data_IF_151361615819
#
_entry.id   IF_151361615819
#
_cell.length_a   1.000
_cell.length_b   1.000
_cell.length_c   1.000
_cell.angle_alpha   90.00
_cell.angle_beta   90.00
_cell.angle_gamma   90.00
#
_symmetry.space_group_name_H-M   'P 1'
#
loop_
_entity.id
_entity.type
_entity.pdbx_description
1 polymer ?
#
# COMPACT_ATOMS: atom_id res chain seq x y z
N UNK A 1 21.91 17.91 16.18
CA UNK A 1 20.84 17.53 16.81
C UNK A 1 19.72 18.14 17.31
N UNK A 2 19.77 19.05 17.11
CA UNK A 2 18.88 20.39 17.42
C UNK A 2 17.42 20.68 16.71
N UNK A 3 17.41 20.24 15.63
CA UNK A 3 16.37 20.63 14.49
C UNK A 3 14.73 19.92 15.02
N UNK A 4 15.23 18.68 15.52
CA UNK A 4 14.13 17.89 15.92
C UNK A 4 13.32 18.25 17.36
N UNK A 5 13.88 18.89 18.15
CA UNK A 5 13.18 19.41 19.13
C UNK A 5 12.49 20.26 19.41
N UNK A 6 12.34 21.29 18.59
CA UNK A 6 11.14 22.71 18.05
C UNK A 6 10.21 21.68 17.30
N UNK A 7 9.98 20.90 16.86
CA UNK A 7 8.43 20.51 16.10
C UNK A 7 7.81 19.28 17.19
N UNK A 8 8.27 19.18 18.04
CA UNK A 8 7.58 17.96 18.75
C UNK A 8 7.31 19.01 20.61
N UNK A 9 7.37 19.89 20.47
CA UNK A 9 6.68 21.02 21.32
C UNK A 9 5.81 21.41 21.12
N UNK A 10 5.59 21.98 19.94
CA UNK A 10 4.28 22.59 19.35
C UNK A 10 2.73 21.64 19.27
N UNK A 11 3.05 20.19 19.46
CA UNK A 11 2.07 19.37 19.48
C UNK A 11 1.15 19.02 20.58
N UNK A 12 1.75 19.20 21.80
CA UNK A 12 1.49 19.24 23.16
C UNK A 12 1.27 20.05 24.19
N UNK A 13 0.32 21.17 23.80
CA UNK A 13 -0.57 21.99 24.22
C UNK A 13 -2.14 21.51 24.66
N UNK A 14 -2.66 20.83 25.52
CA UNK A 14 -3.45 20.75 25.80
C UNK A 14 -5.07 21.96 26.08
N UNK A 15 -5.36 22.36 25.16
CA UNK A 15 -6.70 23.33 25.47
C UNK A 15 -7.19 23.18 26.26
N UNK A 16 -7.25 24.12 27.68
CA UNK A 16 -7.80 24.33 28.59
C UNK A 16 -9.55 24.90 28.04
N UNK A 17 -10.33 23.83 28.74
CA UNK A 17 -11.80 23.79 28.84
C UNK A 17 -12.13 24.23 30.16
N UNK A 18 -12.57 25.50 30.37
CA UNK A 18 -13.28 26.00 31.75
C UNK A 18 -14.55 25.86 32.29
N UNK A 19 -14.20 25.50 33.54
CA UNK A 19 -16.10 25.54 34.21
C UNK A 19 -15.92 26.03 35.31
N UNK A 20 -17.09 26.59 35.75
CA UNK A 20 -17.22 27.73 37.00
C UNK A 20 -17.21 27.22 37.88
N UNK A 21 -16.43 28.15 38.88
CA UNK A 21 -16.51 28.38 40.88
C UNK A 21 -17.91 28.61 40.72
N UNK A 22 -18.50 28.30 41.84
CA UNK A 22 -19.02 28.31 43.18
C UNK A 22 -19.01 29.07 44.29
N UNK A 23 -19.08 30.05 44.58
CA UNK A 23 -18.57 30.36 45.42
C UNK A 23 -19.57 29.99 46.60
N UNK A 24 -19.55 29.54 48.00
CA UNK A 24 -20.14 29.82 49.08
C UNK A 24 -19.60 30.41 50.28
N UNK A 25 -20.20 31.36 51.29
CA UNK A 25 -19.80 31.96 51.89
C UNK A 25 -20.92 32.70 53.14
N UNK A 26 -21.25 32.70 53.36
CA UNK A 26 -22.22 33.06 54.66
C UNK A 26 -22.97 32.15 55.99
N UNK A 27 -22.26 32.26 57.37
CA UNK A 27 -23.14 32.31 58.49
C UNK A 27 -24.42 32.62 58.49
N UNK A 28 -25.55 31.54 59.29
CA UNK A 28 -26.31 32.23 60.22
C UNK A 28 -26.02 31.14 61.46
N UNK A 29 -26.00 31.92 62.85
CA UNK A 29 -26.08 31.19 64.31
C UNK A 29 -27.97 31.33 64.74
N UNK A 30 -27.69 30.14 65.51
CA UNK A 30 -28.95 30.02 66.79
C UNK A 30 -28.86 29.12 67.51
N UNK A 31 -28.72 29.02 68.68
CA UNK A 31 -28.36 27.82 69.84
C UNK A 31 -29.58 27.31 70.18
N UNK A 32 -29.54 26.29 71.53
CA UNK A 32 -30.30 24.77 71.61
C UNK A 32 -31.17 25.07 72.60
N UNK A 33 -32.05 23.73 73.25
CA UNK A 33 -31.27 22.55 73.69
C UNK A 33 -32.50 21.21 73.64
N UNK A 34 -31.48 20.20 73.74
CA UNK A 34 -31.70 18.45 75.30
C UNK A 34 -31.24 17.69 74.58
N UNK A 35 -31.33 17.01 75.62
CA UNK A 35 -31.27 15.06 75.87
C UNK A 35 -31.56 14.41 74.84
N UNK A 36 -30.91 13.39 74.69
CA UNK A 36 -30.93 11.82 75.11
C UNK A 36 -30.19 11.18 74.89
N UNK A 37 -29.52 9.63 75.78
CA UNK A 37 -28.79 8.81 75.38
C UNK A 37 -29.14 7.79 74.62
N UNK A 38 -28.03 7.20 73.94
CA UNK A 38 -27.75 5.51 74.11
C UNK A 38 -26.91 4.88 72.93
N UNK A 39 -26.44 3.59 72.51
CA UNK A 39 -25.52 2.91 73.68
C UNK A 39 -24.27 3.18 72.38
N UNK A 40 -23.29 2.70 73.00
CA UNK A 40 -21.79 2.04 72.53
C UNK A 40 -22.26 1.00 72.22
N UNK A 41 -22.00 0.40 70.78
CA UNK A 41 -21.26 -0.98 70.34
C UNK A 41 -19.85 -1.28 69.91
N UNK A 42 -19.37 -1.87 69.98
CA UNK A 42 -17.87 -2.56 69.89
C UNK A 42 -17.06 -2.77 69.14
N UNK A 43 -15.47 -1.72 68.74
CA UNK A 43 -14.91 -2.21 68.00
C UNK A 43 -14.63 -3.46 66.80
N UNK A 44 -15.03 -3.43 65.88
CA UNK A 44 -14.77 -4.35 64.87
C UNK A 44 -13.64 -3.88 64.41
N UNK A 45 -12.48 -5.03 64.47
CA UNK A 45 -11.39 -5.05 64.38
C UNK A 45 -11.31 -5.49 62.73
N UNK A 46 -11.22 -4.58 61.80
CA UNK A 46 -11.12 -5.16 60.37
C UNK A 46 -9.74 -5.16 59.98
N UNK A 47 -8.92 -6.50 60.03
CA UNK A 47 -8.22 -7.06 59.32
C UNK A 47 -8.35 -7.18 57.95
N UNK A 48 -7.97 -6.24 56.93
CA UNK A 48 -7.60 -6.39 55.57
C UNK A 48 -6.94 -5.73 55.20
N UNK A 49 -5.63 -6.62 54.14
CA UNK A 49 -4.69 -5.45 53.85
C UNK A 49 -5.36 -4.31 52.53
N UNK A 50 -5.24 -3.58 51.99
CA UNK A 50 -5.81 -2.25 51.50
C UNK A 50 -5.08 -2.97 49.73
N UNK A 51 -6.26 -3.46 49.04
CA UNK A 51 -6.45 -3.88 48.20
C UNK A 51 -6.03 -2.81 46.84
N UNK A 52 -5.33 -2.60 46.76
CA UNK A 52 -4.62 -1.35 45.57
C UNK A 52 -6.05 -1.23 44.48
N UNK A 53 -6.70 -0.17 44.40
CA UNK A 53 -7.46 -0.06 43.37
C UNK A 53 -7.28 -0.69 42.09
N UNK A 54 -7.86 -1.65 40.66
CA UNK A 54 -7.71 -1.60 40.05
C UNK A 54 -7.51 -0.59 38.58
N UNK A 55 -7.95 0.04 39.55
CA UNK A 55 -7.68 1.66 38.59
C UNK A 55 -6.37 2.08 38.30
N UNK A 56 -5.63 2.07 38.70
CA UNK A 56 -3.93 2.33 38.35
C UNK A 56 -3.48 0.90 37.33
N UNK A 57 -4.07 -0.17 37.04
CA UNK A 57 -3.24 -0.73 36.03
C UNK A 57 -4.17 -0.78 34.65
N UNK A 58 -3.79 -0.10 33.61
CA UNK A 58 -4.25 0.14 32.16
C UNK A 58 -4.92 -1.08 32.08
N UNK A 59 -6.13 -1.07 31.38
CA UNK A 59 -7.11 -2.49 30.49
C UNK A 59 -6.34 -3.24 29.82
N UNK A 60 -7.14 -4.62 30.07
CA UNK A 60 -5.88 -5.90 29.50
C UNK A 60 -6.54 -5.41 28.04
N UNK A 61 -7.31 -4.90 27.43
CA UNK A 61 -8.17 -4.32 26.22
C UNK A 61 -7.01 -3.00 26.10
N UNK A 62 -6.76 -2.75 26.71
CA UNK A 62 -5.65 -1.08 26.22
C UNK A 62 -5.19 -1.54 25.35
N UNK A 63 -4.97 -0.89 23.77
CA UNK A 63 -4.07 -1.02 23.07
C UNK A 63 -3.00 -0.26 22.82
N UNK A 64 -1.75 -0.26 23.82
CA UNK A 64 -0.58 0.50 23.27
C UNK A 64 0.02 0.30 22.37
N UNK A 65 0.03 1.89 22.28
CA UNK A 65 1.03 2.15 20.87
C UNK A 65 2.48 1.91 20.61
N UNK A 66 2.42 0.92 19.33
CA UNK A 66 3.94 0.09 19.62
C UNK A 66 5.40 1.02 19.79
N UNK A 67 6.25 0.49 20.33
CA UNK A 67 6.96 1.12 20.95
C UNK A 67 8.42 1.04 19.72
N UNK A 68 8.74 1.84 19.09
CA UNK A 68 9.62 1.72 18.21
C UNK A 68 11.18 2.13 19.32
N UNK A 69 11.25 2.59 20.23
CA UNK A 69 12.15 2.35 20.81
C UNK A 69 12.83 1.08 21.71
N UNK A 70 11.86 0.56 21.84
CA UNK A 70 12.08 -0.80 22.56
C UNK A 70 12.04 -1.87 21.50
N UNK A 71 11.80 -1.80 20.16
CA UNK A 71 11.93 -2.87 19.04
C UNK A 71 13.14 -2.29 18.51
N UNK A 72 14.12 -0.84 18.82
CA UNK A 72 15.25 -1.17 18.98
C UNK A 72 16.55 -1.12 19.53
N UNK A 73 15.99 -1.86 20.95
CA UNK A 73 16.47 -2.29 22.17
C UNK A 73 17.25 -1.01 22.96
N UNK A 74 16.77 0.46 22.58
CA UNK A 74 16.99 1.21 23.60
C UNK A 74 16.20 1.31 24.40
N UNK A 75 14.99 0.27 24.93
CA UNK A 75 14.35 0.19 25.80
C UNK A 75 13.82 -0.86 26.17
N UNK A 76 13.80 -1.23 27.32
CA UNK A 76 13.17 -2.54 27.60
C UNK A 76 11.50 -2.84 26.84
N UNK A 77 10.73 -4.05 26.36
CA UNK A 77 9.88 -4.04 25.55
C UNK A 77 8.79 -3.69 27.23
N UNK A 78 7.81 -3.42 26.92
CA UNK A 78 6.61 -3.25 28.08
C UNK A 78 5.90 -4.42 28.17
N UNK A 79 6.43 -5.98 27.16
CA UNK A 79 5.60 -6.94 27.16
C UNK A 79 6.71 -7.80 27.94
N UNK A 80 7.22 -7.81 28.87
CA UNK A 80 7.82 -9.10 29.07
C UNK A 80 6.82 -10.37 29.51
N UNK A 81 6.47 -10.80 28.80
CA UNK A 81 5.30 -12.45 29.06
C UNK A 81 5.61 -12.68 30.79
N UNK A 82 5.03 -12.43 31.57
CA UNK A 82 4.56 -13.45 32.69
C UNK A 82 4.66 -14.49 32.29
N UNK A 83 5.47 -15.60 31.94
CA UNK A 83 5.73 -17.03 31.98
C UNK A 83 5.33 -17.49 33.48
N UNK A 84 5.64 -18.67 33.49
CA UNK A 84 5.17 -19.37 34.62
C UNK A 84 6.50 -19.53 35.51
N UNK A 85 6.17 -18.93 36.83
CA UNK A 85 7.23 -18.83 37.63
C UNK A 85 7.98 -19.93 37.49
N UNK A 86 9.42 -20.13 37.29
CA UNK A 86 10.51 -20.68 37.26
C UNK A 86 10.82 -21.34 38.78
N UNK A 87 9.96 -22.32 39.18
CA UNK A 87 10.85 -22.89 40.32
C UNK A 87 12.48 -22.16 40.89
N UNK A 88 12.49 -21.38 41.67
CA UNK A 88 13.68 -21.06 42.60
C UNK A 88 14.58 -21.81 41.74
N UNK A 89 15.53 -21.27 41.24
CA UNK A 89 16.87 -21.90 41.37
C UNK A 89 18.16 -21.49 42.43
N UNK A 90 18.17 -22.18 43.26
CA UNK A 90 18.94 -22.90 44.59
C UNK A 90 20.04 -22.03 44.73
N UNK A 91 19.77 -20.49 45.42
CA UNK A 91 20.84 -19.72 45.87
C UNK A 91 21.81 -20.60 46.96
N UNK A 92 22.55 -20.96 46.13
CA UNK A 92 24.03 -21.37 47.63
C UNK A 92 24.20 -20.56 47.96
N UNK A 93 24.22 -20.03 49.07
CA UNK A 93 24.95 -18.70 49.62
C UNK A 93 26.34 -19.17 50.05
N UNK A 94 26.99 -17.52 49.55
CA UNK A 94 28.43 -17.01 50.80
C UNK A 94 27.83 -15.95 50.55
N UNK A 95 27.81 -15.23 51.78
CA UNK A 95 27.68 -14.14 52.76
C UNK A 95 28.32 -12.93 51.80
N UNK A 96 27.12 -11.58 51.41
CA UNK A 96 27.94 -10.19 51.16
C UNK A 96 26.83 -9.17 51.65
N UNK A 97 27.25 -8.92 52.99
CA UNK A 97 25.87 -7.52 53.04
C UNK A 97 26.30 -6.32 52.73
N UNK A 98 25.96 -5.99 51.46
CA UNK A 98 26.04 -4.47 50.70
C UNK A 98 24.58 -4.54 49.78
N UNK A 99 23.25 -4.05 50.06
CA UNK A 99 22.45 -4.33 49.12
C UNK A 99 22.37 -3.08 47.85
N UNK A 100 23.24 -3.81 46.78
CA UNK A 100 23.05 -3.67 45.54
C UNK A 100 23.13 -4.80 44.16
N UNK A 101 22.22 -5.79 44.08
CA UNK A 101 21.85 -6.29 43.44
C UNK A 101 21.82 -5.96 41.62
N UNK A 102 22.93 -5.27 41.22
CA UNK A 102 22.59 -5.14 39.95
C UNK A 102 22.17 -6.06 39.06
N UNK A 103 21.20 -5.91 38.33
CA UNK A 103 20.55 -6.71 36.96
C UNK A 103 21.44 -7.22 36.22
N UNK A 104 21.70 -8.64 36.29
CA UNK A 104 22.90 -9.04 35.35
C UNK A 104 22.84 -9.21 34.37
N UNK A 105 23.24 -8.33 33.44
CA UNK A 105 23.41 -7.63 32.01
C UNK A 105 23.19 -9.02 31.54
N UNK A 106 22.16 -9.53 30.47
CA UNK A 106 21.68 -10.69 29.93
C UNK A 106 23.19 -10.43 28.69
N UNK A 107 24.05 -11.25 28.53
CA UNK A 107 25.67 -11.34 27.82
C UNK A 107 24.60 -11.80 26.26
N UNK A 108 24.68 -10.62 25.82
CA UNK A 108 24.28 -11.02 24.47
C UNK A 108 25.48 -11.66 23.35
N UNK A 109 25.04 -12.68 23.01
CA UNK A 109 26.19 -13.16 22.05
C UNK A 109 26.29 -12.31 20.86
N UNK A 110 27.38 -11.66 20.62
CA UNK A 110 28.46 -11.10 19.51
C UNK A 110 28.11 -12.09 18.37
N UNK A 111 27.54 -11.35 17.09
CA UNK A 111 27.44 -12.38 16.14
C UNK A 111 28.54 -11.81 15.32
N UNK A 112 29.17 -13.67 15.12
CA UNK A 112 30.72 -13.71 14.35
C UNK A 112 30.85 -13.02 13.42
N UNK A 113 32.10 -12.09 13.13
CA UNK A 113 32.42 -12.01 12.00
C UNK A 113 31.75 -12.53 10.47
N UNK A 114 32.09 -13.58 10.39
CA UNK A 114 31.49 -14.77 8.93
C UNK A 114 29.78 -14.29 9.15
N UNK A 115 29.05 -14.16 10.21
CA UNK A 115 27.85 -13.98 10.13
C UNK A 115 27.70 -12.48 9.80
N UNK A 116 28.50 -11.32 10.00
CA UNK A 116 27.90 -10.10 10.19
C UNK A 116 28.31 -10.02 8.00
N UNK A 117 29.50 -10.20 7.80
CA UNK A 117 29.50 -10.38 6.45
C UNK A 117 28.81 -10.84 5.13
N UNK A 118 28.01 -11.86 5.96
CA UNK A 118 27.22 -12.82 4.78
C UNK A 118 25.57 -12.27 4.84
N UNK A 119 25.53 -11.65 6.62
CA UNK A 119 24.23 -10.33 6.83
C UNK A 119 24.31 -9.02 5.84
N UNK A 120 25.24 -8.57 5.34
CA UNK A 120 25.59 -7.36 4.67
C UNK A 120 24.84 -7.20 3.43
N UNK A 121 24.80 -8.18 2.65
CA UNK A 121 23.69 -7.92 1.28
C UNK A 121 22.01 -7.65 1.89
N UNK A 122 21.88 -8.55 3.03
CA UNK A 122 20.65 -8.67 3.48
C UNK A 122 20.54 -7.15 4.28
N UNK A 123 21.05 -6.51 4.91
CA UNK A 123 20.75 -5.29 5.45
C UNK A 123 20.76 -4.19 4.74
N UNK A 124 22.06 -4.29 3.28
CA UNK A 124 21.66 -2.75 2.38
C UNK A 124 20.47 -3.49 1.78
N UNK A 125 19.74 -4.43 1.34
CA UNK A 125 18.29 -4.70 0.72
C UNK A 125 17.45 -4.47 1.75
N UNK A 126 17.37 -4.43 2.98
CA UNK A 126 16.62 -3.77 4.27
C UNK A 126 16.68 -2.45 4.69
N UNK A 127 17.56 -1.51 4.16
CA UNK A 127 17.95 -0.43 4.48
C UNK A 127 17.46 0.25 2.88
N UNK A 128 17.65 -0.21 1.79
CA UNK A 128 17.17 0.15 0.38
C UNK A 128 15.70 0.25 0.53
N UNK A 129 14.68 -1.23 0.80
CA UNK A 129 14.06 -1.37 1.04
C UNK A 129 13.12 -0.21 1.90
N UNK A 130 13.47 0.41 2.75
CA UNK A 130 12.86 1.31 3.96
C UNK A 130 13.41 2.89 3.21
N UNK A 131 14.23 2.89 2.64
CA UNK A 131 14.49 4.52 2.19
C UNK A 131 13.67 4.79 1.29
N UNK A 132 12.48 4.30 0.56
CA UNK A 132 11.61 4.96 -0.13
C UNK A 132 10.53 5.84 0.81
N UNK A 133 10.56 5.33 2.19
CA UNK A 133 9.75 5.51 3.58
C UNK A 133 10.33 6.63 4.35
N UNK A 134 11.42 6.12 4.70
CA UNK A 134 12.10 7.06 5.02
C UNK A 134 12.78 8.83 4.52
N UNK A 135 12.18 9.05 3.34
CA UNK A 135 12.94 10.55 2.66
C UNK A 135 11.19 10.69 2.29
N UNK A 136 11.22 12.44 2.97
CA UNK A 136 9.73 12.75 2.57
C UNK A 136 9.81 13.59 0.75
N UNK A 137 9.43 11.87 0.13
CA UNK A 137 9.25 12.71 -1.00
C UNK A 137 7.92 13.53 -1.63
N UNK A 138 8.58 14.44 -2.67
CA UNK A 138 6.97 15.43 -2.79
C UNK A 138 6.13 14.42 -3.04
N UNK A 139 5.12 14.97 -2.78
CA UNK A 139 3.68 13.73 -2.93
C UNK A 139 3.39 14.10 -4.73
N UNK A 140 3.31 12.65 -4.95
CA UNK A 140 2.97 11.70 -6.57
C UNK A 140 2.97 12.88 -7.38
N UNK A 141 1.75 13.87 -7.53
CA UNK A 141 1.16 14.37 -7.80
C UNK A 141 1.96 16.23 -8.42
N UNK A 142 2.93 16.55 -7.61
CA UNK A 142 3.60 17.34 -7.74
C UNK A 142 5.13 16.92 -8.69
N UNK A 143 5.55 15.93 -7.85
CA UNK A 143 6.56 15.00 -8.84
C UNK A 143 6.24 14.63 -10.42
N UNK A 144 5.64 14.27 -10.79
CA UNK A 144 4.59 13.78 -11.79
C UNK A 144 4.42 15.41 -12.93
N UNK A 145 4.12 16.47 -12.14
CA UNK A 145 4.26 17.86 -12.63
C UNK A 145 5.66 18.16 -12.85
N UNK A 146 6.27 18.27 -12.05
CA UNK A 146 7.83 18.54 -12.51
C UNK A 146 8.78 17.40 -13.38
N UNK A 147 8.45 16.26 -13.51
CA UNK A 147 8.58 15.75 -14.39
C UNK A 147 7.63 15.77 -15.50
N UNK A 148 7.01 15.69 -15.64
CA UNK A 148 5.98 16.66 -17.73
C UNK A 148 6.77 17.54 -17.55
N UNK A 149 6.47 18.89 -16.71
CA UNK A 149 6.79 20.43 -17.18
C UNK A 149 8.70 20.07 -17.76
N UNK A 150 9.48 19.39 -17.45
CA UNK A 150 10.84 19.22 -17.47
C UNK A 150 11.00 18.57 -18.71
N UNK A 151 9.67 17.56 -18.97
CA UNK A 151 9.82 16.61 -20.53
C UNK A 151 9.15 18.16 -21.04
N UNK A 152 8.46 18.72 -21.42
CA UNK A 152 7.83 19.83 -21.91
C UNK A 152 9.07 20.74 -22.48
N UNK A 153 9.72 21.26 -21.22
CA UNK A 153 11.07 22.32 -21.55
C UNK A 153 12.02 21.60 -21.90
N UNK A 154 12.26 20.13 -21.89
CA UNK A 154 13.43 19.70 -22.98
C UNK A 154 12.98 19.71 -24.88
N UNK A 155 11.57 19.28 -24.38
CA UNK A 155 11.11 19.31 -25.93
C UNK A 155 10.90 20.24 -26.32
N UNK A 156 10.88 21.65 -25.76
CA UNK A 156 10.44 22.72 -26.62
C UNK A 156 12.30 23.24 -26.42
N UNK A 157 13.20 23.03 -26.30
CA UNK A 157 14.36 22.95 -26.42
C UNK A 157 14.83 22.89 -27.29
N UNK A 158 14.37 21.43 -27.88
CA UNK A 158 15.02 20.40 -29.16
C UNK A 158 14.06 20.82 -30.47
N UNK A 159 12.58 21.75 -30.21
CA UNK A 159 12.45 22.31 -31.38
C UNK A 159 12.76 23.94 -32.04
N UNK A 160 13.52 24.13 -30.55
CA UNK A 160 14.17 25.31 -30.69
C UNK A 160 15.46 25.55 -31.09
N UNK A 161 16.22 24.62 -30.62
CA UNK A 161 17.09 23.76 -31.86
C UNK A 161 17.14 23.01 -32.87
N UNK A 162 16.07 22.48 -33.15
CA UNK A 162 15.52 22.31 -35.28
C UNK A 162 15.59 23.39 -35.94
N UNK A 163 14.61 24.35 -34.91
CA UNK A 163 14.14 25.43 -35.82
C UNK A 163 16.21 26.46 -36.33
N UNK A 164 16.35 26.64 -35.24
CA UNK A 164 17.89 27.20 -35.27
C UNK A 164 18.79 26.52 -36.73
N UNK A 165 18.77 25.10 -36.82
CA UNK A 165 19.41 24.86 -37.34
C UNK A 165 19.01 24.45 -38.61
N UNK A 166 17.52 25.09 -39.48
CA UNK A 166 17.54 24.89 -40.66
C UNK A 166 18.67 25.71 -41.58
N UNK A 167 19.33 25.61 -42.77
CA UNK A 167 20.42 26.20 -43.12
C UNK A 167 19.70 27.31 -44.38
N UNK A 168 20.12 28.44 -43.97
CA UNK A 168 19.32 29.50 -44.81
C UNK A 168 19.33 29.38 -46.09
N UNK A 169 19.95 28.07 -46.67
CA UNK A 169 20.13 27.52 -48.18
C UNK A 169 18.59 27.05 -48.95
N UNK A 170 17.95 26.65 -47.36
CA UNK A 170 16.40 26.20 -48.06
C UNK A 170 15.59 27.39 -48.25
N UNK A 171 15.91 28.59 -47.72
CA UNK A 171 15.22 29.89 -48.00
C UNK A 171 15.68 31.09 -49.27
N UNK A 172 16.12 30.51 -49.91
CA UNK A 172 16.67 31.17 -51.15
C UNK A 172 18.01 30.92 -52.00
N UNK A 173 17.11 30.73 -53.54
CA UNK A 173 17.78 29.63 -54.14
C UNK A 173 19.21 30.25 -54.83
N UNK A 174 19.49 30.77 -53.92
CA UNK A 174 21.16 32.05 -54.08
C UNK A 174 22.28 31.10 -53.77
N UNK A 175 21.95 29.79 -52.82
CA UNK A 175 23.15 29.00 -52.21
C UNK A 175 23.67 28.01 -52.65
N UNK A 176 22.66 27.27 -53.74
CA UNK A 176 23.06 26.18 -53.61
C UNK A 176 23.97 25.30 -54.20
N UNK A 177 25.08 26.73 -54.52
CA UNK A 177 26.60 25.96 -54.79
C UNK A 177 27.45 26.01 -53.57
N UNK A 178 27.22 26.51 -52.18
CA UNK A 178 28.01 25.56 -50.95
C UNK A 178 27.35 25.00 -50.04
N UNK A 179 26.88 23.96 -50.60
CA UNK A 179 25.43 22.89 -49.47
C UNK A 179 26.43 22.15 -48.75
N UNK A 180 27.43 21.83 -48.68
CA UNK A 180 28.38 20.60 -48.31
C UNK A 180 29.29 20.48 -47.34
N UNK A 181 29.49 21.78 -46.84
CA UNK A 181 30.10 22.25 -45.77
C UNK A 181 29.99 22.24 -44.06
N UNK A 182 28.49 22.56 -43.78
CA UNK A 182 28.37 22.79 -42.65
C UNK A 182 27.52 22.06 -41.77
N UNK A 183 26.83 20.70 -42.42
CA UNK A 183 25.89 19.96 -42.27
C UNK A 183 26.43 19.34 -41.12
N UNK A 184 26.15 18.84 -40.19
CA UNK A 184 26.64 18.45 -38.63
C UNK A 184 25.81 17.05 -39.34
N UNK A 185 27.57 15.84 -38.73
CA UNK A 185 27.37 14.92 -39.39
C UNK A 185 26.37 13.90 -38.28
N UNK A 186 26.20 14.45 -36.77
CA UNK A 186 25.35 14.25 -36.11
C UNK A 186 24.42 15.22 -35.35
N UNK A 187 22.79 15.04 -36.00
CA UNK A 187 21.53 15.50 -35.01
C UNK A 187 21.42 15.10 -33.63
N UNK A 188 21.38 15.69 -32.44
CA UNK A 188 21.23 15.41 -31.16
C UNK A 188 19.70 15.67 -31.17
N UNK A 189 19.23 16.23 -31.58
CA UNK A 189 17.53 16.32 -31.20
C UNK A 189 16.61 14.81 -31.82
N UNK A 190 17.08 14.09 -33.14
CA UNK A 190 16.36 13.16 -33.12
C UNK A 190 16.13 12.02 -32.73
N UNK A 191 17.79 11.83 -31.83
CA UNK A 191 17.44 10.39 -30.53
C UNK A 191 16.59 11.06 -29.28
N UNK A 192 16.76 12.15 -29.34
CA UNK A 192 16.11 12.90 -28.34
C UNK A 192 14.55 12.65 -27.82
N UNK A 193 14.27 13.00 -29.29
CA UNK A 193 12.55 13.13 -29.71
C UNK A 193 12.23 11.90 -29.52
N UNK A 194 12.81 10.81 -30.62
CA UNK A 194 12.88 9.48 -30.18
C UNK A 194 12.52 8.79 -28.45
N UNK A 195 13.46 9.08 -27.88
CA UNK A 195 13.33 9.00 -25.97
C UNK A 195 11.93 9.49 -25.41
N UNK A 196 11.59 10.79 -26.46
CA UNK A 196 10.62 11.53 -25.03
C UNK A 196 9.16 10.90 -25.78
N UNK A 197 9.44 10.36 -26.76
CA UNK A 197 8.82 9.96 -27.51
C UNK A 197 7.63 8.27 -26.81
N UNK A 198 9.35 7.66 -26.78
CA UNK A 198 9.39 6.33 -25.62
C UNK A 198 8.98 6.30 -24.39
N UNK A 199 9.10 7.35 -23.67
CA UNK A 199 9.22 7.50 -22.26
C UNK A 199 7.78 8.35 -22.20
N UNK A 200 7.17 8.74 -22.94
CA UNK A 200 5.89 8.97 -23.26
C UNK A 200 4.98 7.47 -23.47
N UNK A 201 5.28 6.82 -24.18
CA UNK A 201 4.42 5.62 -24.42
C UNK A 201 4.75 4.65 -23.70
N UNK A 202 5.98 4.48 -22.84
CA UNK A 202 6.20 3.42 -21.59
C UNK A 202 5.55 4.01 -20.32
N UNK A 203 4.95 5.52 -20.11
CA UNK A 203 4.20 5.92 -19.44
C UNK A 203 2.38 5.43 -19.45
N UNK A 204 2.12 5.25 -20.72
CA UNK A 204 1.09 5.60 -20.82
C UNK A 204 0.49 3.68 -21.15
N UNK A 205 1.31 2.77 -21.59
CA UNK A 205 1.87 1.34 -21.32
C UNK A 205 1.47 1.20 -20.10
N UNK A 206 2.76 1.85 -19.36
CA UNK A 206 2.58 1.57 -17.54
C UNK A 206 1.21 1.77 -16.90
N UNK A 207 0.67 2.81 -17.31
CA UNK A 207 -0.87 3.37 -16.84
C UNK A 207 -1.97 2.41 -17.06
N UNK A 208 -1.74 2.18 -18.56
CA UNK A 208 -2.95 1.12 -18.66
C UNK A 208 -2.46 -0.17 -17.89
N UNK A 209 -1.92 -0.94 -17.84
CA UNK A 209 -1.17 -2.09 -17.66
C UNK A 209 -1.00 -1.93 -16.05
N UNK A 210 -1.19 -0.85 -15.48
CA UNK A 210 -0.90 -1.09 -13.60
C UNK A 210 -2.69 -1.58 -13.46
N UNK A 211 -2.94 -2.95 -13.01
CA UNK A 211 -3.97 -3.59 -12.54
C UNK A 211 -3.77 -4.14 -11.29
N UNK A 212 -4.48 -4.30 -10.40
CA UNK A 212 -4.30 -5.34 -8.95
C UNK A 212 -5.68 -6.49 -9.04
N UNK A 213 -5.30 -7.44 -8.47
CA UNK A 213 -6.16 -8.84 -8.57
C UNK A 213 -6.52 -9.01 -7.32
N UNK A 214 -8.25 -8.58 -7.29
CA UNK A 214 -8.92 -9.25 -6.21
C UNK A 214 -9.77 -10.25 -6.06
N UNK A 215 -9.36 -11.38 -5.11
CA UNK A 215 -10.27 -12.34 -5.05
C UNK A 215 -11.47 -11.89 -4.10
N UNK A 216 -12.61 -12.82 -4.57
CA UNK A 216 -13.88 -12.46 -4.16
C UNK A 216 -14.41 -14.34 -3.46
N UNK A 217 -13.92 -14.54 -2.52
CA UNK A 217 -14.38 -16.10 -1.75
C UNK A 217 -15.83 -16.36 -1.42
N UNK A 218 -16.69 -14.99 -1.06
CA UNK A 218 -17.91 -15.35 -0.97
C UNK A 218 -19.06 -15.21 -2.06
N UNK A 219 -18.68 -14.66 -2.83
CA UNK A 219 -19.60 -14.58 -4.31
C UNK A 219 -20.01 -15.88 -4.67
N UNK A 220 -20.99 -17.00 -5.61
CA UNK A 220 -20.66 -18.24 -6.01
C UNK A 220 -21.20 -17.84 -7.39
N UNK A 221 -21.99 -16.40 -7.53
CA UNK A 221 -22.78 -16.12 -8.68
C UNK A 221 -21.64 -15.35 -9.51
N UNK A 222 -21.30 -15.35 -10.80
CA UNK A 222 -20.48 -14.80 -12.01
C UNK A 222 -20.90 -13.48 -11.88
N UNK A 223 -19.74 -12.32 -10.91
CA UNK A 223 -19.66 -11.28 -11.23
C UNK A 223 -19.49 -10.33 -12.60
N UNK A 224 -20.83 -9.24 -13.09
CA UNK A 224 -21.26 -8.68 -14.26
C UNK A 224 -20.23 -7.94 -14.77
N UNK A 225 -19.01 -8.59 -14.66
CA UNK A 225 -17.87 -7.80 -15.32
C UNK A 225 -16.66 -8.33 -16.53
N UNK A 226 -16.34 -8.05 -17.62
CA UNK A 226 -15.08 -8.79 -18.36
C UNK A 226 -13.94 -9.09 -17.77
N UNK A 227 -13.36 -8.62 -16.59
CA UNK A 227 -12.44 -8.36 -16.02
C UNK A 227 -12.53 -9.49 -15.10
N UNK A 228 -13.51 -10.21 -14.92
CA UNK A 228 -14.44 -11.36 -13.79
C UNK A 228 -13.65 -12.55 -14.37
N UNK A 229 -12.34 -13.52 -13.67
CA UNK A 229 -12.53 -15.16 -14.36
C UNK A 229 -12.28 -16.03 -13.08
N UNK A 230 -12.62 -17.13 -13.40
CA UNK A 230 -13.03 -18.13 -12.27
C UNK A 230 -11.69 -18.69 -11.95
N UNK A 231 -10.48 -18.75 -10.96
CA UNK A 231 -9.11 -19.05 -10.79
C UNK A 231 -9.75 -19.98 -9.87
N UNK A 232 -8.70 -21.03 -9.49
CA UNK A 232 -8.57 -22.15 -8.93
C UNK A 232 -7.04 -21.67 -7.95
N UNK A 233 -7.77 -21.54 -6.31
CA UNK A 233 -6.40 -20.58 -5.74
C UNK A 233 -5.80 -22.06 -5.14
N UNK A 234 -4.44 -22.17 -5.49
CA UNK A 234 -3.44 -23.57 -5.23
C UNK A 234 -3.78 -23.44 -3.83
N UNK A 235 -3.80 -24.26 -2.47
CA UNK A 235 -3.50 -23.89 -1.36
C UNK A 235 -2.34 -23.50 -0.72
N UNK A 236 -1.50 -23.79 -1.67
CA UNK A 236 0.36 -23.38 -1.41
C UNK A 236 0.69 -23.01 -3.35
N UNK A 237 0.67 -21.74 -3.26
CA UNK A 237 1.94 -21.22 -3.96
C UNK A 237 3.18 -21.86 -4.07
N UNK A 238 3.53 -22.01 -5.13
CA UNK A 238 5.27 -22.08 -5.35
C UNK A 238 5.95 -21.26 -5.89
N UNK A 239 7.11 -21.41 -4.98
CA UNK A 239 7.96 -20.05 -4.89
C UNK A 239 8.03 -19.55 -6.24
N UNK A 240 7.87 -18.34 -5.70
CA UNK A 240 8.30 -17.05 -7.68
C UNK A 240 9.32 -17.91 -7.88
N UNK A 241 10.07 -17.85 -7.77
CA UNK A 241 11.74 -18.66 -8.81
C UNK A 241 10.95 -19.88 -9.71
N UNK A 242 10.28 -20.52 -8.89
CA UNK A 242 9.54 -21.66 -9.54
C UNK A 242 9.07 -21.50 -10.53
N UNK A 243 8.28 -20.48 -10.42
CA UNK A 243 6.89 -20.29 -11.31
C UNK A 243 7.51 -19.45 -12.24
N UNK A 244 8.55 -18.46 -11.96
CA UNK A 244 9.69 -18.03 -13.09
C UNK A 244 10.08 -18.64 -14.33
N UNK A 245 10.92 -19.63 -13.74
CA UNK A 245 11.56 -20.48 -14.53
C UNK A 245 10.76 -21.32 -14.83
N UNK A 246 9.37 -22.17 -14.60
CA UNK A 246 8.71 -22.51 -15.56
C UNK A 246 8.10 -21.88 -16.65
N UNK A 247 7.86 -20.53 -16.09
CA UNK A 247 7.66 -19.53 -17.24
C UNK A 247 8.22 -19.40 -18.53
N UNK A 248 9.61 -18.90 -18.00
CA UNK A 248 10.74 -18.60 -18.89
C UNK A 248 10.74 -19.95 -19.19
N UNK A 249 11.14 -21.08 -18.87
CA UNK A 249 11.05 -22.39 -19.77
C UNK A 249 10.10 -23.23 -20.89
N UNK A 250 8.74 -22.71 -20.31
CA UNK A 250 7.81 -22.27 -21.58
C UNK A 250 7.54 -21.50 -22.71
N UNK A 251 7.80 -20.49 -22.37
CA UNK A 251 8.29 -19.52 -23.09
C UNK A 251 9.43 -19.79 -24.46
N UNK A 252 10.81 -20.41 -23.81
CA UNK A 252 11.81 -21.27 -24.63
C UNK A 252 11.30 -21.91 -25.20
N UNK A 253 10.53 -22.92 -24.95
CA UNK A 253 9.75 -23.86 -25.53
C UNK A 253 9.08 -23.36 -26.48
N UNK A 254 7.90 -22.33 -26.14
CA UNK A 254 7.10 -22.20 -27.56
C UNK A 254 7.95 -21.48 -28.62
N UNK A 255 8.98 -20.54 -28.21
CA UNK A 255 9.69 -19.93 -29.00
C UNK A 255 10.71 -21.29 -30.34
N UNK A 256 10.98 -22.25 -28.91
CA UNK A 256 11.72 -22.86 -30.23
C UNK A 256 11.03 -23.87 -31.29
N UNK A 257 9.49 -24.23 -30.65
CA UNK A 257 8.15 -25.38 -30.90
C UNK A 257 7.95 -24.23 -32.12
N UNK A 258 8.04 -22.97 -32.24
CA UNK A 258 7.63 -21.63 -33.20
C UNK A 258 8.51 -21.90 -34.33
N UNK A 259 10.03 -21.96 -33.92
CA UNK A 259 11.03 -22.12 -35.06
C UNK A 259 10.74 -23.34 -36.05
N UNK A 260 10.79 -24.32 -35.18
CA UNK A 260 10.59 -25.81 -35.89
C UNK A 260 9.28 -26.45 -36.18
N UNK A 261 8.08 -25.15 -36.10
CA UNK A 261 6.74 -25.80 -36.88
C UNK A 261 6.04 -26.88 -35.96
N UNK A 262 6.51 -26.77 -34.65
CA UNK A 262 5.72 -28.01 -34.06
C UNK A 262 4.87 -27.52 -33.16
N UNK A 263 3.52 -28.02 -33.92
CA UNK A 263 1.83 -27.54 -33.22
C UNK A 263 2.06 -28.13 -32.18
N UNK A 264 1.44 -27.57 -31.14
CA UNK A 264 0.98 -27.61 -29.31
C UNK A 264 -0.30 -28.88 -29.76
N UNK A 265 -0.10 -30.30 -29.21
CA UNK A 265 -1.08 -30.82 -28.32
C UNK A 265 -1.70 -30.28 -27.12
N UNK A 266 -3.32 -30.39 -27.68
CA UNK A 266 -4.00 -29.65 -26.86
C UNK A 266 -4.14 -30.08 -25.56
N UNK A 267 -3.34 -29.69 -24.79
CA UNK A 267 -3.41 -30.07 -23.18
C UNK A 267 -4.50 -30.22 -22.58
N UNK A 268 -5.22 -31.45 -22.19
CA UNK A 268 -6.32 -31.03 -21.58
C UNK A 268 -6.30 -30.11 -20.07
N UNK A 269 -7.51 -29.66 -20.48
CA UNK A 269 -8.13 -28.74 -19.50
C UNK A 269 -7.61 -29.05 -17.65
N UNK A 270 -7.12 -28.17 -17.26
CA UNK A 270 -6.51 -28.37 -15.98
C UNK A 270 -7.62 -28.54 -14.89
N UNK A 271 -8.72 -29.18 -14.82
CA UNK A 271 -9.92 -29.25 -14.48
C UNK A 271 -9.96 -30.10 -13.11
N UNK A 272 -8.90 -30.88 -12.97
CA UNK A 272 -9.01 -32.06 -11.80
C UNK A 272 -7.75 -31.45 -10.75
N UNK A 273 -7.67 -30.60 -9.89
CA UNK A 273 -7.08 -29.96 -8.82
C UNK A 273 -8.43 -29.38 -8.46
N UNK A 274 -8.88 -30.37 -6.98
CA UNK A 274 -9.90 -29.77 -5.93
C UNK A 274 -9.87 -28.63 -5.36
N UNK A 275 -8.86 -27.62 -5.63
CA UNK A 275 -8.98 -26.07 -5.29
C UNK A 275 -10.24 -25.34 -4.92
N UNK A 276 -10.60 -24.85 -4.23
CA UNK A 276 -11.81 -24.22 -3.72
C UNK A 276 -11.78 -22.83 -5.27
N UNK A 277 -12.74 -23.02 -6.11
CA UNK A 277 -12.87 -21.79 -6.97
C UNK A 277 -12.86 -20.57 -7.02
N UNK A 278 -12.58 -19.71 -6.79
CA UNK A 278 -12.31 -18.51 -6.24
C UNK A 278 -12.88 -17.86 -7.09
N UNK A 279 -13.57 -16.45 -7.23
CA UNK A 279 -13.46 -15.83 -8.33
C UNK A 279 -12.70 -14.48 -8.29
N UNK A 280 -11.26 -13.87 -9.26
CA UNK A 280 -10.86 -13.65 -9.63
C UNK A 280 -11.24 -11.88 -10.49
N UNK A 281 -10.94 -10.81 -9.55
CA UNK A 281 -11.55 -9.55 -10.41
C UNK A 281 -10.04 -8.49 -11.03
N UNK A 282 -9.94 -8.44 -12.01
CA UNK A 282 -8.57 -7.57 -12.24
C UNK A 282 -8.93 -5.98 -12.46
N UNK A 283 -8.17 -5.45 -11.39
CA UNK A 283 -9.40 -4.11 -11.43
C UNK A 283 -8.13 -3.00 -12.02
N UNK A 284 -8.23 -2.17 -12.71
CA UNK A 284 -7.15 -1.27 -13.24
C UNK A 284 -7.22 -0.07 -12.13
N UNK A 285 -5.81 0.22 -11.52
CA UNK A 285 -5.83 1.08 -10.28
C UNK A 285 -4.20 1.88 -10.58
N UNK A 286 -4.60 2.97 -11.56
CA UNK A 286 -3.87 4.00 -11.70
C UNK A 286 -2.99 4.53 -10.57
N UNK A 287 -1.74 4.77 -10.46
CA UNK A 287 -1.44 5.30 -9.72
C UNK A 287 -1.18 6.80 -9.74
N UNK A 288 -1.34 7.61 -8.49
CA UNK A 288 -1.59 9.30 -8.86
C UNK A 288 -0.79 10.01 -9.51
N UNK A 289 0.95 9.43 -9.48
CA UNK A 289 1.77 9.80 -10.09
C UNK A 289 1.57 9.65 -12.10
N UNK A 290 1.35 8.57 -12.10
CA UNK A 290 0.99 8.05 -13.42
C UNK A 290 0.24 8.41 -14.02
N UNK A 291 -0.53 8.93 -13.50
CA UNK A 291 -1.99 9.25 -14.33
C UNK A 291 -1.74 10.95 -14.23
N UNK A 292 -1.40 11.50 -13.08
CA UNK A 292 -0.80 13.11 -13.34
C UNK A 292 0.29 12.95 -14.40
N UNK A 293 1.28 12.58 -14.69
CA UNK A 293 2.17 12.25 -15.58
C UNK A 293 1.77 12.61 -17.00
N UNK A 294 0.59 11.30 -17.13
CA UNK A 294 -0.02 11.35 -18.08
C UNK A 294 -1.01 11.94 -18.77
N UNK A 295 -1.39 13.00 -18.00
CA UNK A 295 -2.62 14.29 -17.88
C UNK A 295 -1.17 15.42 -18.25
N UNK A 296 -0.19 15.82 -18.21
CA UNK A 296 0.92 16.62 -18.30
C UNK A 296 1.44 16.29 -19.66
N UNK A 297 1.75 15.24 -19.81
CA UNK A 297 2.59 14.67 -20.87
C UNK A 297 2.43 13.23 -21.02
N UNK A 298 0.82 13.35 -22.45
CA UNK A 298 0.75 12.19 -23.12
C UNK A 298 1.50 11.96 -24.26
N UNK A 299 1.55 10.71 -25.07
CA UNK A 299 1.93 10.64 -26.02
C UNK A 299 1.49 11.72 -27.29
N UNK A 300 0.23 12.21 -27.16
CA UNK A 300 -0.10 13.45 -27.40
C UNK A 300 0.44 14.92 -27.88
N UNK A 301 0.87 14.96 -26.38
CA UNK A 301 1.87 16.23 -26.46
C UNK A 301 2.88 15.99 -27.19
N UNK A 302 3.10 14.93 -27.10
CA UNK A 302 5.10 14.91 -28.00
C UNK A 302 4.54 15.28 -29.25
N UNK A 303 3.64 14.47 -30.18
CA UNK A 303 3.12 14.79 -31.46
C UNK A 303 2.86 16.35 -32.06
N UNK A 304 2.08 16.84 -30.74
CA UNK A 304 1.53 18.50 -30.73
C UNK A 304 2.58 18.95 -30.64
N UNK A 305 3.95 19.28 -30.01
CA UNK A 305 4.86 19.46 -30.08
C UNK A 305 5.80 19.63 -31.80
N UNK A 306 5.58 18.10 -32.44
CA UNK A 306 6.41 17.95 -33.81
C UNK A 306 4.91 18.73 -35.05
N UNK A 307 4.22 19.25 -34.74
CA UNK A 307 3.12 19.97 -35.14
C UNK A 307 3.80 21.42 -35.50
N UNK A 308 4.68 21.92 -34.49
CA UNK A 308 4.67 23.46 -34.66
C UNK A 308 4.95 24.43 -35.96
N UNK A 309 5.56 23.43 -36.77
CA UNK A 309 5.55 23.87 -38.11
C UNK A 309 4.45 23.33 -38.78
N UNK A 310 3.86 24.89 -39.73
CA UNK A 310 2.55 24.87 -39.70
C UNK A 310 1.94 24.28 -41.52
N UNK A 311 3.28 23.14 -41.87
CA UNK A 311 2.84 23.15 -43.26
C UNK A 311 2.61 21.27 -43.04
N UNK A 312 2.13 20.85 -41.94
CA UNK A 312 2.00 19.29 -41.79
C UNK A 312 0.49 19.31 -41.66
N UNK A 313 -0.94 19.53 -42.59
CA UNK A 313 -2.13 19.47 -42.17
C UNK A 313 -2.02 17.30 -41.78
N UNK A 314 -1.83 16.79 -42.35
CA UNK A 314 -1.70 14.86 -42.40
C UNK A 314 -1.45 14.84 -40.73
N UNK A 315 -0.02 15.18 -40.10
CA UNK A 315 0.37 15.00 -39.07
C UNK A 315 -0.69 15.47 -37.96
N UNK A 316 -1.34 16.92 -38.62
CA UNK A 316 -2.79 17.94 -37.50
C UNK A 316 -3.81 16.77 -37.47
N UNK A 317 -4.22 16.12 -38.72
CA UNK A 317 -5.51 15.54 -38.50
C UNK A 317 -4.98 13.85 -37.84
N UNK A 318 -3.92 13.35 -37.83
CA UNK A 318 -3.38 12.65 -36.75
C UNK A 318 -3.39 12.99 -35.41
N UNK A 319 -2.95 13.86 -35.06
CA UNK A 319 -3.21 14.35 -33.96
C UNK A 319 -4.27 14.56 -33.18
N UNK A 320 -5.52 14.67 -34.02
CA UNK A 320 -6.94 14.80 -33.74
C UNK A 320 -7.34 13.54 -33.47
N UNK A 321 -7.06 12.68 -34.11
CA UNK A 321 -8.24 11.53 -33.99
C UNK A 321 -6.99 10.64 -33.06
N UNK A 322 -5.78 11.18 -32.39
CA UNK A 322 -4.88 10.80 -31.70
C UNK A 322 -5.85 11.05 -30.23
N UNK A 323 -5.92 12.56 -29.92
CA UNK A 323 -6.80 12.95 -28.74
C UNK A 323 -7.84 12.25 -28.65
N UNK A 324 -9.26 12.51 -29.63
CA UNK A 324 -10.34 11.82 -29.61
C UNK A 324 -10.12 10.14 -28.88
N UNK A 325 -9.11 9.32 -29.79
CA UNK A 325 -9.21 8.02 -29.19
C UNK A 325 -8.61 7.87 -27.90
N UNK A 326 -7.08 8.93 -27.60
CA UNK A 326 -6.80 9.29 -26.12
C UNK A 326 -7.77 9.34 -24.81
N UNK A 327 -8.57 10.50 -25.55
CA UNK A 327 -10.03 10.49 -24.37
C UNK A 327 -10.51 9.71 -24.43
N UNK A 328 -11.29 8.83 -25.52
CA UNK A 328 -12.35 7.67 -25.18
C UNK A 328 -11.54 6.68 -25.03
N UNK A 329 -10.52 5.97 -24.72
CA UNK A 329 -9.91 5.02 -24.41
C UNK A 329 -9.93 5.16 -22.33
N UNK A 330 -9.32 6.43 -22.38
CA UNK A 330 -9.17 6.62 -20.51
C UNK A 330 -11.14 6.79 -20.22
N UNK A 331 -11.60 7.61 -20.76
CA UNK A 331 -13.55 7.48 -20.62
C UNK A 331 -13.54 6.30 -20.23
N UNK A 332 -13.69 5.04 -21.08
CA UNK A 332 -13.86 3.78 -20.61
C UNK A 332 -13.76 3.14 -19.87
N UNK A 333 -12.25 3.27 -19.56
CA UNK A 333 -11.26 2.87 -18.79
C UNK A 333 -11.79 3.10 -16.93
N UNK A 334 -12.11 4.05 -17.04
CA UNK A 334 -12.50 4.99 -16.08
C UNK A 334 -14.18 4.51 -15.53
N UNK A 335 -14.87 4.41 -16.34
CA UNK A 335 -16.52 3.89 -16.51
C UNK A 335 -16.19 2.68 -15.66
N UNK A 336 -15.59 1.86 -16.52
CA UNK A 336 -15.28 0.27 -16.13
C UNK A 336 -14.85 -0.14 -14.80
N UNK A 337 -13.45 0.99 -14.05
CA UNK A 337 -13.16 1.20 -13.07
C UNK A 337 -14.71 1.44 -12.14
N UNK A 338 -14.85 2.47 -12.42
CA UNK A 338 -15.89 2.60 -11.45
C UNK A 338 -16.96 1.59 -10.93
N UNK A 339 -17.39 0.51 -12.12
CA UNK A 339 -18.53 0.00 -12.27
C UNK A 339 -17.64 -1.43 -11.03
N UNK A 340 -16.41 -1.41 -11.35
CA UNK A 340 -15.38 -2.54 -10.70
C UNK A 340 -15.27 -2.35 -9.32
N UNK A 341 -14.93 -1.34 -8.72
CA UNK A 341 -15.32 -0.28 -7.57
C UNK A 341 -16.43 -0.75 -7.02
N UNK A 342 -17.69 0.04 -7.65
CA UNK A 342 -19.01 -0.71 -7.02
C UNK A 342 -19.11 -2.56 -6.83
N UNK A 343 -18.55 -3.22 -7.46
CA UNK A 343 -19.01 -4.55 -7.20
C UNK A 343 -18.02 -4.68 -5.73
N UNK A 344 -16.63 -4.09 -5.76
CA UNK A 344 -15.90 -4.55 -4.56
C UNK A 344 -16.25 -4.19 -3.51
N UNK A 345 -16.98 -3.46 -3.30
CA UNK A 345 -17.23 -2.68 -2.14
C UNK A 345 -18.58 -2.93 -1.96
N UNK A 346 -19.61 -3.52 -3.14
CA UNK A 346 -20.70 -4.65 -2.19
C UNK A 346 -20.45 -5.58 -1.68
N UNK A 347 -19.21 -6.18 -2.04
CA UNK A 347 -18.67 -7.32 -1.56
C UNK A 347 -18.14 -7.51 -0.67
N UNK A 348 -17.25 -6.52 -0.45
CA UNK A 348 -16.93 -6.16 1.02
C UNK A 348 -17.45 -5.78 1.93
N UNK A 349 -18.81 -5.15 1.71
CA UNK A 349 -19.93 -4.93 2.67
C UNK A 349 -20.29 -6.53 2.99
N UNK A 350 -20.83 -7.11 1.71
CA UNK A 350 -22.00 -8.67 2.26
C UNK A 350 -20.67 -9.71 3.09
N UNK A 351 -19.24 -9.78 2.06
CA UNK A 351 -18.13 -10.42 3.45
C UNK A 351 -18.26 -9.92 5.00
N UNK A 352 -18.41 -8.70 5.02
CA UNK A 352 -18.25 -7.99 6.43
C UNK A 352 -19.56 -8.65 7.32
N UNK A 353 -20.76 -8.27 6.88
CA UNK A 353 -22.05 -8.54 7.38
C UNK A 353 -22.02 -10.26 7.57
N UNK A 354 -21.76 -10.98 6.90
CA UNK A 354 -21.77 -12.33 6.94
C UNK A 354 -20.40 -12.64 7.93
N UNK A 355 -19.39 -12.32 7.94
CA UNK A 355 -18.51 -12.67 8.60
C UNK A 355 -18.48 -11.92 10.23
N UNK A 356 -18.59 -10.78 10.25
CA UNK A 356 -19.22 -10.06 11.81
C UNK A 356 -20.08 -9.59 12.29
N UNK A 357 -21.06 -9.30 11.27
CA UNK A 357 -22.05 -8.64 12.11
C UNK A 357 -23.48 -9.60 12.38
N UNK A 358 -23.54 -10.72 11.17
CA UNK A 358 -24.51 -11.86 11.67
C UNK A 358 -23.81 -12.94 11.41
N UNK A 359 -22.86 -13.42 12.03
CA UNK A 359 -22.12 -14.69 11.83
C UNK A 359 -23.57 -15.95 12.64
N UNK A 360 -24.04 -16.00 13.51
CA UNK A 360 -24.78 -16.95 14.04
C UNK A 360 -26.41 -16.67 13.57
N UNK A 361 -26.97 -15.34 12.06
CA UNK A 361 -28.37 -15.04 11.53
C UNK A 361 -28.66 -16.85 10.95
N UNK A 362 -27.66 -17.09 9.88
CA UNK A 362 -27.90 -17.52 9.08
C UNK A 362 -26.64 -18.99 8.84
N UNK A 363 -26.75 -19.84 10.14
CA UNK A 363 -25.59 -20.79 10.06
C UNK A 363 -26.17 -22.05 8.98
N UNK A 364 -25.95 -22.46 8.20
CA UNK A 364 -26.61 -23.54 6.73
C UNK A 364 -25.98 -24.56 7.93
N UNK A 365 -27.58 -25.43 8.77
CA UNK A 365 -27.30 -26.51 9.19
C UNK A 365 -27.91 -27.69 7.98
N UNK A 366 -26.94 -28.60 8.39
CA UNK A 366 -27.45 -30.17 7.80
C UNK A 366 -28.61 -30.39 8.71
N UNK A 367 -29.38 -30.77 8.61
CA UNK A 367 -30.38 -31.25 9.83
C UNK A 367 -30.05 -33.19 9.50
N UNK A 368 -29.24 -33.62 10.56
CA UNK A 368 -28.73 -35.20 10.68
C UNK A 368 -29.56 -36.41 10.79
N UNK A 369 -30.64 -35.72 10.63
CA UNK A 369 -31.72 -36.81 10.43
C UNK A 369 -32.49 -37.30 9.20
N UNK A 370 -32.38 -36.11 8.22
CA UNK A 370 -32.72 -36.30 7.06
C UNK A 370 -31.56 -36.01 6.35
N UNK A 371 -30.94 -36.85 5.25
CA UNK A 371 -29.78 -36.38 4.43
C UNK A 371 -29.88 -35.21 3.70
N UNK A 372 -31.14 -34.06 3.37
CA UNK A 372 -31.86 -33.12 2.70
C UNK A 372 -31.12 -32.09 3.67
N UNK A 373 -30.57 -31.55 2.82
CA UNK A 373 -30.55 -29.64 3.29
C UNK A 373 -31.69 -28.72 3.38
N UNK A 374 -31.77 -27.82 4.67
CA UNK A 374 -32.60 -27.28 4.51
C UNK A 374 -33.12 -26.00 3.04
N UNK A 375 -31.64 -25.90 2.38
CA UNK A 375 -31.82 -25.03 1.71
C UNK A 375 -32.08 -25.82 -0.08
N UNK A 376 -33.11 -27.01 0.31
CA UNK A 376 -33.34 -27.60 -1.04
C UNK A 376 -34.75 -27.74 -1.15
N UNK A 377 -35.86 -26.23 -1.02
CA UNK A 377 -37.21 -25.90 -1.04
C UNK A 377 -37.05 -26.28 -2.94
N UNK A 378 -37.36 -27.30 -3.37
CA UNK A 378 -38.52 -27.45 -4.68
C UNK A 378 -39.75 -27.42 -4.87
N UNK A 379 -39.80 -25.72 -5.48
CA UNK A 379 -41.12 -25.34 -5.76
C UNK A 379 -41.77 -26.25 -6.67
N UNK A 380 -42.64 -26.64 -6.30
CA UNK A 380 -43.61 -26.92 -7.35
C UNK A 380 -44.88 -26.18 -7.89
N UNK A 381 -44.76 -25.69 -8.78
CA UNK A 381 -45.69 -24.89 -9.22
C UNK A 381 -46.62 -26.17 -9.88
N UNK A 382 -47.56 -26.00 -9.67
CA UNK A 382 -48.98 -27.05 -10.19
C UNK A 382 -49.75 -26.12 -11.07
#
# INVERSE_FOLDING_TARGET
>A
MDLRRLAQANAMAPRRLSTPTASRNANYVSTPPSSASSPVTPRTRASYPITRSPLESPSISASLPFDWEAARGLRSPPYSPLGPKRRGVRKSGIDSPDGNATATKRAVRKKSLYERITALPSRIAFEISIFPNNVPLPAPKTSACLIGGTLHLIHFCIRVSQIRSIPDSDVGWEDMYREDNNVAWFDWTVPMTCVLIIAASLNTLFLFTHTKLYHLFLQPDPVASPHARFVSVPTNPPALVSRLRTHAWGVFLAFWRFLLGITPSSSPGSSAYGGTRVQELEVWTPGEGELMLFCVYSPVHVFLWMLWNAGNWIMMAAVMVGVSFQVRVLTTTYEALLKDRTIIAAEVLHEYDEKYVSPRMHPVRRDACVMTSEAEIVEYTR
#
